data_IF_813150505358
#
_entry.id   IF_813150505358
#
_cell.length_a   1.000
_cell.length_b   1.000
_cell.length_c   1.000
_cell.angle_alpha   90.00
_cell.angle_beta   90.00
_cell.angle_gamma   90.00
#
_symmetry.space_group_name_H-M   'P 1'
#
loop_
_entity.id
_entity.type
_entity.pdbx_description
1 polymer ?
#
# COMPACT_ATOMS: atom_id res chain seq x y z
N UNK A 1 2.16 -33.94 -18.67
CA UNK A 1 2.07 -33.97 -17.23
C UNK A 1 1.28 -32.91 -17.64
N UNK A 2 -0.10 -32.68 -17.03
CA UNK A 2 -0.93 -31.68 -16.75
C UNK A 2 -0.20 -30.66 -15.15
N UNK A 3 0.59 -30.04 -15.34
CA UNK A 3 1.06 -28.90 -14.15
C UNK A 3 -0.50 -28.92 -13.38
N UNK A 4 -0.27 -29.52 -12.20
CA UNK A 4 -1.07 -28.95 -11.06
C UNK A 4 -1.16 -27.64 -10.83
N UNK A 5 -2.27 -27.26 -10.75
CA UNK A 5 -2.19 -25.69 -10.43
C UNK A 5 -1.56 -25.20 -9.05
N UNK A 6 -1.21 -23.85 -9.59
CA UNK A 6 -0.57 -23.31 -8.50
C UNK A 6 -0.92 -23.14 -6.86
N UNK A 7 -0.09 -23.07 -5.93
CA UNK A 7 -0.89 -23.05 -4.44
C UNK A 7 0.08 -21.71 -4.21
N UNK A 8 -1.02 -20.94 -3.73
CA UNK A 8 -0.33 -19.37 -2.73
C UNK A 8 -0.71 -19.65 -1.37
N UNK A 9 0.28 -19.22 -0.68
CA UNK A 9 -0.33 -19.01 0.63
C UNK A 9 0.34 -17.79 0.97
N UNK A 10 -0.89 -16.64 1.30
CA UNK A 10 -0.23 -15.39 2.08
C UNK A 10 -0.24 -14.84 3.30
N UNK A 11 0.55 -14.92 4.35
CA UNK A 11 0.89 -14.51 5.43
C UNK A 11 1.09 -13.08 5.86
N UNK A 12 0.39 -12.71 5.88
CA UNK A 12 0.32 -10.45 6.29
C UNK A 12 0.72 -11.00 7.83
N UNK A 13 1.59 -9.83 8.79
CA UNK A 13 1.16 -9.26 9.52
C UNK A 13 -0.44 -8.80 9.91
N UNK A 14 -0.93 -9.49 11.11
CA UNK A 14 -2.06 -9.24 11.28
C UNK A 14 -2.44 -8.54 12.69
N UNK A 15 -3.18 -8.01 12.88
CA UNK A 15 -3.37 -7.39 13.99
C UNK A 15 -5.25 -6.25 14.23
N UNK A 16 -5.57 -6.20 15.04
CA UNK A 16 -6.94 -4.66 15.61
C UNK A 16 -7.00 -4.09 14.74
N UNK A 17 -5.58 -3.55 14.69
CA UNK A 17 -5.19 -2.12 14.86
C UNK A 17 -5.08 -1.82 13.13
N UNK A 18 -4.09 -2.56 12.28
CA UNK A 18 -3.60 -2.56 11.06
C UNK A 18 -4.18 -3.33 9.99
N UNK A 19 -4.44 -2.99 8.95
CA UNK A 19 -4.62 -3.49 7.65
C UNK A 19 -4.16 -3.33 6.06
N UNK A 20 -3.09 -2.38 6.33
CA UNK A 20 -2.38 -2.40 5.25
C UNK A 20 -1.53 -3.69 4.47
N UNK A 21 -1.13 -4.36 5.26
CA UNK A 21 -0.11 -5.71 4.88
C UNK A 21 -1.03 -6.61 4.40
N UNK A 22 -2.51 -6.87 4.66
CA UNK A 22 -3.71 -7.51 4.76
C UNK A 22 -3.66 -6.63 3.12
N UNK A 23 -4.52 -5.58 2.82
CA UNK A 23 -4.85 -4.83 1.77
C UNK A 23 -3.80 -5.30 0.67
N UNK A 24 -2.36 -4.70 1.41
CA UNK A 24 -1.55 -5.17 0.30
C UNK A 24 -1.51 -6.29 -0.55
N UNK A 25 -1.53 -7.73 0.69
CA UNK A 25 -1.58 -9.39 0.31
C UNK A 25 -2.83 -9.60 -0.76
N UNK A 26 -3.92 -8.79 -0.18
CA UNK A 26 -5.04 -9.03 -1.21
C UNK A 26 -5.11 -8.71 -2.42
N UNK A 27 -4.35 -7.27 -2.67
CA UNK A 27 -4.35 -6.84 -3.85
C UNK A 27 -3.49 -7.71 -4.78
N UNK A 28 -2.21 -8.48 -4.14
CA UNK A 28 -1.22 -9.15 -5.15
C UNK A 28 -1.97 -10.43 -4.91
N UNK A 29 -2.98 -11.34 -4.51
CA UNK A 29 -3.86 -12.21 -4.52
C UNK A 29 -4.44 -12.16 -5.27
N UNK A 30 -5.43 -10.84 -5.65
CA UNK A 30 -6.31 -10.94 -6.65
C UNK A 30 -5.64 -10.71 -7.98
N UNK A 31 -4.65 -10.25 -8.19
CA UNK A 31 -3.81 -9.76 -8.97
C UNK A 31 -3.47 -11.79 -9.71
N UNK A 32 -2.82 -12.05 -8.38
CA UNK A 32 -2.50 -14.03 -8.42
C UNK A 32 -3.72 -14.65 -9.63
N UNK A 33 -4.79 -14.28 -8.93
CA UNK A 33 -5.73 -15.05 -9.30
C UNK A 33 -6.49 -14.03 -10.70
N UNK A 34 -6.25 -13.16 -11.32
CA UNK A 34 -6.93 -12.77 -12.66
C UNK A 34 -5.73 -13.28 -13.30
N UNK A 35 -3.85 -13.64 -13.23
CA UNK A 35 -3.29 -13.83 -14.42
C UNK A 35 -3.23 -15.40 -14.04
N UNK A 36 -3.71 -16.05 -12.91
CA UNK A 36 -3.73 -17.95 -13.22
C UNK A 36 -4.97 -18.23 -12.47
N UNK A 37 -5.87 -18.10 -13.32
CA UNK A 37 -7.31 -18.27 -12.77
C UNK A 37 -7.04 -19.42 -12.11
N UNK A 38 -6.74 -20.90 -12.29
CA UNK A 38 -6.86 -22.36 -11.51
C UNK A 38 -5.58 -22.05 -10.36
N UNK A 39 -5.45 -20.67 -10.17
CA UNK A 39 -3.95 -20.79 -8.90
C UNK A 39 -5.08 -20.68 -7.38
N UNK A 40 -4.85 -21.50 -7.09
CA UNK A 40 -5.46 -21.65 -5.37
C UNK A 40 -4.59 -20.79 -4.14
N UNK A 41 -5.68 -20.06 -3.84
CA UNK A 41 -5.36 -18.66 -2.56
C UNK A 41 -5.51 -19.59 -1.33
N UNK A 42 -5.03 -19.11 -0.25
CA UNK A 42 -4.90 -19.51 0.96
C UNK A 42 -4.58 -18.12 1.95
N UNK A 43 -5.20 -17.62 2.73
CA UNK A 43 -4.76 -16.58 3.66
C UNK A 43 -4.52 -17.63 4.96
N UNK A 44 -3.40 -16.91 5.98
CA UNK A 44 -3.39 -16.97 7.37
C UNK A 44 -3.16 -15.62 8.26
N UNK A 45 -4.25 -15.37 9.16
CA UNK A 45 -4.89 -14.35 9.78
C UNK A 45 -5.21 -14.68 11.10
N UNK A 46 -4.99 -13.88 11.71
CA UNK A 46 -5.63 -13.82 13.29
C UNK A 46 -6.87 -13.52 13.57
N UNK A 47 -7.62 -14.37 14.18
CA UNK A 47 -8.90 -13.88 14.18
C UNK A 47 -9.42 -12.49 14.90
N UNK A 48 -8.43 -12.02 15.43
CA UNK A 48 -9.06 -10.45 16.30
C UNK A 48 -8.99 -9.53 15.22
N UNK A 49 -8.54 -9.99 14.22
CA UNK A 49 -8.41 -8.59 12.67
C UNK A 49 -9.65 -8.70 11.97
N UNK A 50 -10.32 -7.42 11.66
CA UNK A 50 -11.37 -7.24 11.89
C UNK A 50 -11.83 -7.67 10.40
N UNK A 51 -10.96 -7.68 9.50
CA UNK A 51 -11.23 -7.96 7.79
C UNK A 51 -10.98 -10.14 8.13
N UNK A 52 -10.61 -10.41 9.04
CA UNK A 52 -10.81 -12.06 9.09
C UNK A 52 -11.52 -12.59 8.22
N UNK A 53 -13.00 -12.57 8.72
CA UNK A 53 -14.29 -12.78 8.32
C UNK A 53 -14.83 -12.01 7.03
N UNK A 54 -14.31 -11.19 6.38
CA UNK A 54 -14.81 -10.69 5.20
C UNK A 54 -13.49 -10.45 4.05
N UNK A 55 -12.65 -11.72 4.08
CA UNK A 55 -11.21 -12.33 3.30
C UNK A 55 -11.96 -12.81 1.93
N UNK A 56 -11.84 -13.19 0.84
CA UNK A 56 -12.52 -13.25 -0.26
C UNK A 56 -12.45 -14.40 -0.16
N UNK A 57 -10.68 -15.01 0.03
CA UNK A 57 -10.16 -16.33 -0.07
C UNK A 57 -10.22 -16.94 1.39
N UNK A 58 -10.06 -18.66 0.83
CA UNK A 58 -9.98 -19.35 2.44
C UNK A 58 -9.26 -19.53 3.75
N UNK A 59 -9.40 -19.02 4.80
CA UNK A 59 -8.56 -18.45 6.01
C UNK A 59 -8.51 -19.44 6.99
N UNK A 60 -6.98 -19.32 6.99
CA UNK A 60 -6.36 -20.14 8.38
C UNK A 60 -6.77 -19.33 9.70
N UNK A 61 -7.54 -19.35 10.66
CA UNK A 61 -7.51 -18.23 11.89
C UNK A 61 -6.17 -18.73 13.00
N UNK A 62 -5.85 -17.90 13.18
CA UNK A 62 -5.06 -18.25 14.60
C UNK A 62 -5.52 -17.19 15.54
N UNK A 63 -5.43 -18.00 16.79
CA UNK A 63 -5.48 -16.76 18.36
C UNK A 63 -4.17 -15.38 18.41
N UNK A 64 -4.07 -15.45 17.47
CA UNK A 64 -2.80 -14.21 17.37
C UNK A 64 -2.38 -13.95 15.82
N UNK A 65 -1.26 -13.08 16.12
CA UNK A 65 -0.74 -12.68 14.76
C UNK A 65 0.13 -14.09 14.41
N UNK A 66 0.56 -14.46 13.02
CA UNK A 66 1.43 -15.33 12.33
C UNK A 66 2.73 -14.79 13.33
N UNK A 67 3.32 -14.28 13.43
CA UNK A 67 4.36 -13.99 14.09
C UNK A 67 4.73 -14.38 15.54
N UNK A 68 3.70 -14.65 16.50
CA UNK A 68 3.96 -15.09 17.76
C UNK A 68 3.25 -16.59 17.59
N UNK A 69 2.58 -17.27 16.73
CA UNK A 69 2.16 -18.45 16.32
C UNK A 69 2.67 -19.51 15.06
N UNK A 70 4.02 -19.62 15.66
CA UNK A 70 5.25 -20.32 14.91
C UNK A 70 4.79 -21.56 14.76
N UNK A 71 4.34 -22.10 15.63
CA UNK A 71 4.04 -23.95 15.56
C UNK A 71 3.42 -23.92 14.43
N UNK A 72 2.10 -23.20 14.53
CA UNK A 72 1.00 -23.21 14.02
C UNK A 72 0.94 -22.99 12.28
N UNK A 73 1.62 -22.15 12.07
CA UNK A 73 2.08 -21.66 10.60
C UNK A 73 2.70 -22.45 10.13
N UNK A 74 3.81 -23.22 10.54
CA UNK A 74 4.47 -24.03 10.08
C UNK A 74 3.31 -25.08 10.07
N UNK A 75 2.58 -25.98 10.84
CA UNK A 75 1.72 -26.99 10.72
C UNK A 75 1.19 -26.58 9.61
N UNK A 76 0.22 -25.70 8.95
CA UNK A 76 -0.48 -25.32 8.32
C UNK A 76 0.15 -25.05 7.25
N UNK A 77 1.25 -24.83 6.86
CA UNK A 77 2.75 -24.51 5.62
C UNK A 77 2.59 -26.42 5.43
N UNK A 78 2.82 -26.93 6.44
CA UNK A 78 3.07 -28.77 6.21
C UNK A 78 1.90 -29.51 5.65
N UNK A 79 0.64 -28.83 6.18
CA UNK A 79 -0.74 -29.33 5.72
C UNK A 79 -1.09 -28.57 4.35
N UNK A 80 -0.49 -27.79 4.38
CA UNK A 80 -0.83 -26.77 2.56
C UNK A 80 -0.10 -27.06 1.15
N UNK A 81 0.66 -27.32 1.85
CA UNK A 81 2.16 -27.76 0.67
C UNK A 81 2.09 -27.18 -0.45
N UNK A 82 1.89 -24.93 -0.02
CA UNK A 82 2.10 -24.66 -0.78
C UNK A 82 3.26 -24.48 -1.79
N UNK A 83 3.03 -23.73 -2.94
CA UNK A 83 4.14 -23.30 -4.06
C UNK A 83 4.72 -21.78 -4.03
N UNK A 84 3.75 -21.34 -3.37
CA UNK A 84 4.35 -20.07 -3.26
C UNK A 84 4.26 -19.67 -1.11
N UNK A 85 5.28 -19.09 -0.35
CA UNK A 85 4.49 -18.52 0.68
C UNK A 85 5.32 -16.84 0.59
N UNK A 86 3.77 -15.78 0.64
CA UNK A 86 3.73 -15.03 0.77
C UNK A 86 3.93 -14.32 2.02
N UNK A 87 5.14 -13.99 3.14
CA UNK A 87 5.22 -12.97 4.23
C UNK A 87 5.53 -11.64 4.34
N UNK A 88 3.93 -11.00 4.16
CA UNK A 88 4.28 -9.73 4.56
C UNK A 88 4.13 -8.99 5.79
N UNK A 89 5.54 -8.83 6.11
CA UNK A 89 6.24 -7.79 7.26
C UNK A 89 5.92 -8.79 8.42
N UNK A 90 5.56 -10.01 8.45
CA UNK A 90 5.59 -10.94 9.39
C UNK A 90 6.52 -12.11 9.12
N UNK A 91 6.25 -13.62 9.56
CA UNK A 91 7.34 -14.41 8.88
C UNK A 91 8.45 -14.49 10.31
N UNK A 92 8.90 -15.20 11.01
CA UNK A 92 10.00 -15.70 11.73
C UNK A 92 10.66 -16.70 10.66
N UNK A 93 12.17 -16.55 11.60
CA UNK A 93 13.12 -17.45 10.66
C UNK A 93 12.81 -19.30 10.39
N UNK A 94 12.30 -19.12 11.35
CA UNK A 94 11.70 -20.82 11.59
C UNK A 94 11.08 -20.66 10.16
N UNK A 95 9.60 -20.28 10.41
CA UNK A 95 9.01 -20.12 9.66
C UNK A 95 9.03 -20.32 8.14
N UNK A 96 9.84 -19.17 7.75
CA UNK A 96 10.85 -19.19 6.10
C UNK A 96 11.48 -20.42 6.17
N UNK A 97 12.15 -20.57 7.25
CA UNK A 97 12.98 -22.28 6.84
C UNK A 97 12.22 -23.18 6.54
N UNK A 98 11.19 -22.76 7.46
CA UNK A 98 10.45 -24.82 7.17
C UNK A 98 9.64 -24.30 5.66
N UNK A 99 9.20 -23.73 5.33
CA UNK A 99 8.76 -23.29 3.95
C UNK A 99 9.77 -23.48 2.94
N UNK A 100 10.94 -22.89 2.92
CA UNK A 100 11.98 -23.35 2.21
C UNK A 100 12.31 -24.96 1.85
N UNK A 101 12.83 -25.39 3.05
CA UNK A 101 12.66 -26.75 3.63
C UNK A 101 11.67 -27.82 2.60
N UNK A 102 10.19 -27.28 2.85
CA UNK A 102 9.37 -27.95 1.96
C UNK A 102 9.22 -27.71 0.43
N UNK A 103 10.26 -26.54 -0.03
CA UNK A 103 10.77 -26.40 -1.18
C UNK A 103 9.63 -25.25 -1.84
N UNK A 104 8.96 -24.67 -1.05
CA UNK A 104 8.59 -23.11 -1.25
C UNK A 104 9.20 -22.85 -1.76
N UNK A 105 8.58 -21.60 -3.06
CA UNK A 105 8.92 -20.25 -2.87
C UNK A 105 8.64 -19.27 -2.35
N UNK A 106 10.04 -18.60 -1.64
CA UNK A 106 9.50 -18.03 0.12
C UNK A 106 9.67 -16.20 -0.80
N UNK A 107 8.69 -15.66 -0.62
CA UNK A 107 8.68 -13.86 -0.34
C UNK A 107 8.48 -13.21 0.47
N UNK A 108 9.25 -12.65 1.17
CA UNK A 108 9.49 -11.50 2.27
C UNK A 108 9.02 -10.17 1.50
N UNK A 109 8.01 -9.64 2.12
CA UNK A 109 7.83 -8.26 1.85
C UNK A 109 8.19 -7.07 2.80
N UNK A 110 8.71 -6.72 2.97
CA UNK A 110 9.09 -4.77 4.01
C UNK A 110 8.60 -3.68 3.80
N UNK A 111 8.08 -2.93 4.81
CA UNK A 111 7.86 -1.56 4.81
C UNK A 111 8.88 -0.45 5.21
N UNK A 112 9.78 -0.70 5.93
CA UNK A 112 10.66 0.10 7.01
C UNK A 112 11.91 -0.11 7.29
N UNK A 113 12.77 0.61 7.18
CA UNK A 113 14.46 0.40 7.47
C UNK A 113 14.21 -1.06 8.33
N UNK A 114 14.15 -0.78 9.35
CA UNK A 114 14.13 -1.76 10.58
C UNK A 114 13.85 -3.58 9.64
N UNK A 115 12.37 -3.46 9.18
CA UNK A 115 12.03 -4.62 8.43
C UNK A 115 12.58 -5.26 7.56
N UNK A 116 13.19 -4.01 6.57
CA UNK A 116 14.38 -4.54 5.32
C UNK A 116 15.52 -5.01 5.81
N UNK A 117 16.17 -4.41 6.90
CA UNK A 117 17.26 -4.88 7.57
C UNK A 117 16.99 -6.54 8.42
N UNK A 118 16.40 -6.87 8.65
CA UNK A 118 15.75 -8.02 9.38
C UNK A 118 15.70 -9.11 8.49
N UNK A 119 15.25 -8.72 7.37
CA UNK A 119 15.42 -9.87 6.01
C UNK A 119 16.75 -9.80 5.58
N UNK A 120 17.84 -8.82 5.95
CA UNK A 120 18.60 -8.79 5.00
C UNK A 120 19.94 -9.96 6.16
N UNK A 121 19.32 -10.61 7.59
CA UNK A 121 19.90 -11.18 8.10
C UNK A 121 20.52 -12.40 7.42
N UNK A 122 21.92 -12.87 7.56
CA UNK A 122 22.53 -14.37 6.64
C UNK A 122 21.10 -15.48 6.61
N UNK A 123 20.99 -15.53 7.76
CA UNK A 123 20.01 -16.78 8.64
C UNK A 123 18.49 -17.12 7.45
N UNK A 124 18.26 -15.82 7.57
CA UNK A 124 16.90 -15.24 6.41
C UNK A 124 16.80 -15.15 5.28
N UNK A 125 17.64 -14.63 4.58
CA UNK A 125 18.39 -13.96 3.59
C UNK A 125 18.66 -15.41 2.49
N UNK A 126 19.48 -16.47 2.93
CA UNK A 126 19.50 -17.86 2.34
C UNK A 126 18.08 -18.59 2.02
N UNK A 127 17.19 -18.50 3.25
CA UNK A 127 15.69 -19.15 2.98
C UNK A 127 14.30 -18.28 1.98
N UNK A 128 15.02 -17.12 2.06
CA UNK A 128 14.16 -16.40 0.89
C UNK A 128 14.60 -16.21 -0.22
N UNK A 129 13.58 -16.10 -1.63
CA UNK A 129 13.68 -16.16 -2.67
C UNK A 129 14.08 -15.22 -3.44
N UNK A 130 12.60 -14.42 -2.83
CA UNK A 130 13.04 -12.55 -3.24
C UNK A 130 12.51 -11.73 -1.71
N UNK A 131 12.74 -10.83 -2.07
CA UNK A 131 12.79 -9.73 -0.75
C UNK A 131 12.54 -8.30 -1.06
N UNK A 132 11.11 -8.13 -1.30
CA UNK A 132 10.17 -6.91 -1.54
C UNK A 132 10.57 -6.09 -0.59
N UNK A 133 10.73 -4.61 -0.91
CA UNK A 133 10.37 -3.19 -0.40
C UNK A 133 9.33 -2.49 -1.03
N UNK A 134 8.21 -2.67 -0.07
CA UNK A 134 7.33 -1.71 -0.64
C UNK A 134 7.21 -0.33 -0.76
N UNK A 135 8.37 0.13 -0.44
CA UNK A 135 8.35 1.73 -0.67
C UNK A 135 9.46 2.10 -1.74
N UNK A 136 9.08 3.60 -1.82
CA UNK A 136 10.16 3.98 -3.11
C UNK A 136 11.39 3.93 -2.87
N UNK A 137 12.67 3.98 -3.61
CA UNK A 137 13.87 4.26 -3.56
C UNK A 137 14.45 5.70 -2.49
N UNK A 138 13.86 7.01 -2.76
CA UNK A 138 14.21 8.13 -1.72
C UNK A 138 13.75 8.18 -0.45
N UNK A 139 12.20 7.31 -0.32
CA UNK A 139 11.88 7.05 0.80
C UNK A 139 12.89 5.74 1.78
N UNK A 140 13.04 4.87 1.45
CA UNK A 140 13.52 3.80 1.86
C UNK A 140 15.44 4.03 1.87
N UNK A 141 15.87 4.86 0.99
CA UNK A 141 16.95 4.62 1.16
C UNK A 141 18.41 3.25 0.73
N UNK A 142 19.59 3.87 0.20
CA UNK A 142 19.78 2.63 0.10
C UNK A 142 20.46 1.51 1.08
N UNK A 143 20.83 0.29 0.61
CA UNK A 143 21.31 -0.40 2.01
C UNK A 143 22.87 -0.01 2.23
N UNK A 144 23.54 -0.36 3.67
CA UNK A 144 24.66 -0.56 3.88
C UNK A 144 25.52 -1.21 3.18
N UNK A 145 26.81 -1.17 2.47
CA UNK A 145 28.17 -1.82 2.11
C UNK A 145 27.94 -3.02 2.85
N UNK A 146 28.07 -2.48 3.79
CA UNK A 146 27.90 -4.23 4.87
C UNK A 146 26.92 -5.08 5.12
N UNK A 147 25.60 -4.90 4.46
CA UNK A 147 24.73 -5.50 4.19
C UNK A 147 24.77 -6.37 2.65
N UNK A 148 25.22 -4.78 2.08
CA UNK A 148 26.05 -6.00 0.28
C UNK A 148 26.78 -6.89 0.51
N UNK A 149 27.73 -6.66 0.79
CA UNK A 149 28.97 -7.42 1.23
C UNK A 149 28.56 -8.95 1.98
N UNK A 150 27.44 -8.54 2.70
CA UNK A 150 27.02 -10.16 3.58
C UNK A 150 26.20 -10.74 2.22
N UNK A 151 25.20 -10.07 1.58
CA UNK A 151 24.43 -10.54 0.93
C UNK A 151 25.56 -11.38 -0.35
N UNK A 152 26.29 -10.62 -1.07
CA UNK A 152 27.24 -11.32 -2.04
C UNK A 152 27.90 -12.14 -1.63
N UNK A 153 28.52 -12.05 -0.52
CA UNK A 153 28.88 -13.72 0.35
C UNK A 153 28.09 -14.70 0.30
N UNK A 154 27.05 -14.57 0.64
CA UNK A 154 26.20 -15.61 0.65
C UNK A 154 24.92 -16.29 -0.64
N UNK A 155 25.67 -15.35 -1.66
CA UNK A 155 25.01 -15.10 -3.39
C UNK A 155 23.76 -15.32 -3.39
N UNK A 156 23.45 -14.45 -2.54
CA UNK A 156 21.60 -13.90 -2.53
C UNK A 156 21.65 -12.64 -3.11
N UNK A 157 20.45 -12.03 -4.14
CA UNK A 157 19.91 -10.92 -4.30
C UNK A 157 19.90 -9.92 -3.30
N UNK A 158 20.61 -8.61 -3.45
CA UNK A 158 19.90 -7.63 -2.53
C UNK A 158 17.98 -7.45 -2.99
N UNK A 159 17.53 -6.52 -1.77
CA UNK A 159 15.96 -6.67 -1.34
C UNK A 159 15.62 -5.32 -2.75
N UNK A 160 15.01 -6.07 -3.29
CA UNK A 160 14.29 -5.42 -4.85
C UNK A 160 13.62 -4.34 -4.40
N UNK A 161 13.20 -2.74 -4.25
CA UNK A 161 12.90 -2.19 -4.07
C UNK A 161 11.82 -1.97 -5.02
N UNK A 162 10.51 -2.33 -4.94
CA UNK A 162 9.31 -2.61 -6.42
C UNK A 162 8.43 -0.97 -5.98
N UNK A 163 8.57 -0.11 -4.76
CA UNK A 163 7.50 0.92 -4.70
C UNK A 163 5.85 0.59 -4.13
N UNK A 164 5.24 1.07 -4.24
CA UNK A 164 3.75 0.93 -3.74
C UNK A 164 3.37 0.14 -3.83
N UNK A 165 2.78 -1.15 -3.82
CA UNK A 165 1.32 -1.82 -4.74
C UNK A 165 0.14 -1.15 -4.60
N UNK A 166 -0.39 -1.33 -5.48
CA UNK A 166 -1.98 -1.09 -5.51
C UNK A 166 -2.54 -1.10 -7.05
N UNK A 167 -4.06 -1.39 -7.13
CA UNK A 167 -4.57 -1.71 -8.41
C UNK A 167 -4.33 -0.69 -9.13
N UNK A 168 -4.02 -0.64 -10.55
CA UNK A 168 -4.19 0.03 -11.52
C UNK A 168 -5.26 0.79 -11.94
N UNK A 169 -5.45 2.29 -11.92
CA UNK A 169 -6.37 3.06 -12.22
C UNK A 169 -7.37 2.00 -13.65
N UNK A 170 -8.57 2.25 -13.20
CA UNK A 170 -9.27 1.65 -14.69
C UNK A 170 -10.48 2.84 -15.27
N UNK A 171 -9.77 3.00 -16.52
CA UNK A 171 -10.73 4.04 -17.09
C UNK A 171 -12.59 3.72 -17.23
N UNK A 172 -12.95 2.19 -16.87
CA UNK A 172 -14.54 1.91 -17.08
C UNK A 172 -14.65 2.59 -15.75
N UNK A 173 -14.23 1.80 -14.42
CA UNK A 173 -14.20 2.05 -13.08
C UNK A 173 -14.26 3.43 -12.69
N UNK A 174 -13.29 4.29 -13.74
CA UNK A 174 -13.20 5.73 -13.26
C UNK A 174 -14.50 6.30 -13.99
N UNK A 175 -14.86 5.86 -14.58
CA UNK A 175 -15.84 6.52 -15.22
C UNK A 175 -17.33 6.62 -14.70
N UNK A 176 -17.39 5.55 -14.07
CA UNK A 176 -18.52 4.53 -13.40
C UNK A 176 -18.51 5.49 -11.79
N UNK A 177 -17.55 5.55 -11.48
CA UNK A 177 -17.12 6.40 -10.06
C UNK A 177 -17.44 7.82 -10.22
N UNK A 178 -17.19 8.54 -11.25
CA UNK A 178 -17.02 10.06 -11.46
C UNK A 178 -18.86 10.09 -12.10
N UNK A 179 -19.36 9.20 -12.52
CA UNK A 179 -20.88 9.25 -13.13
C UNK A 179 -21.55 8.91 -11.65
N UNK A 180 -21.26 8.33 -10.78
CA UNK A 180 -21.50 8.19 -9.60
C UNK A 180 -22.25 9.39 -8.92
N UNK A 181 -20.35 10.50 -9.04
CA UNK A 181 -20.65 11.33 -7.66
C UNK A 181 -20.93 13.14 -8.16
N UNK A 182 -21.15 12.65 -9.41
CA UNK A 182 -21.36 13.82 -10.66
C UNK A 182 -19.93 14.80 -10.62
N UNK A 183 -19.17 13.92 -10.87
CA UNK A 183 -17.67 14.70 -10.63
C UNK A 183 -17.30 14.30 -12.79
N UNK A 184 -15.88 15.45 -13.01
CA UNK A 184 -15.46 15.51 -14.20
C UNK A 184 -14.11 15.20 -13.90
N UNK A 185 -13.36 14.55 -14.24
CA UNK A 185 -11.77 14.00 -14.31
C UNK A 185 -11.02 15.72 -14.05
N UNK A 186 -10.03 15.85 -13.69
CA UNK A 186 -9.15 16.87 -13.53
C UNK A 186 -9.95 18.39 -12.99
N UNK A 187 -11.68 18.11 -12.73
CA UNK A 187 -12.07 19.23 -11.94
C UNK A 187 -12.62 19.09 -11.03
N UNK A 188 -11.96 18.51 -9.87
CA UNK A 188 -12.30 18.33 -8.55
C UNK A 188 -11.09 18.02 -7.40
N UNK A 189 -11.14 18.27 -6.26
CA UNK A 189 -10.45 17.80 -5.40
C UNK A 189 -10.12 16.90 -4.47
N UNK A 190 -9.44 15.81 -4.39
CA UNK A 190 -9.59 14.41 -3.16
C UNK A 190 -8.83 14.77 -2.12
N UNK A 191 -9.63 14.59 -0.94
CA UNK A 191 -9.22 14.84 0.13
C UNK A 191 -9.01 13.34 1.07
N UNK A 192 -8.08 12.68 1.72
CA UNK A 192 -8.27 11.54 2.65
C UNK A 192 -7.16 11.62 3.47
N UNK A 193 -7.45 11.84 4.68
CA UNK A 193 -6.45 11.31 5.55
C UNK A 193 -6.10 10.07 6.26
N UNK A 194 -6.49 9.18 5.62
CA UNK A 194 -6.07 7.56 5.61
C UNK A 194 -7.42 6.76 5.88
N UNK A 195 -7.21 5.61 7.11
CA UNK A 195 -8.41 4.96 8.01
C UNK A 195 -9.43 6.36 8.29
N UNK A 196 -8.86 7.69 8.37
CA UNK A 196 -9.78 8.35 9.32
C UNK A 196 -10.21 8.09 10.86
N UNK A 197 -9.39 7.45 11.89
CA UNK A 197 -8.87 6.61 13.05
C UNK A 197 -8.40 7.45 13.67
N UNK A 198 -6.94 8.79 13.08
CA UNK A 198 -6.09 9.01 14.05
C UNK A 198 -6.49 10.90 14.75
N UNK A 199 -6.60 10.44 15.89
CA UNK A 199 -7.07 11.35 16.73
C UNK A 199 -6.15 12.55 17.19
N UNK A 200 -6.65 13.59 17.44
CA UNK A 200 -5.89 15.16 17.49
C UNK A 200 -7.03 15.61 18.83
N UNK A 201 -6.20 15.74 19.64
CA UNK A 201 -6.77 16.52 21.36
C UNK A 201 -8.36 15.48 21.35
N UNK A 202 -9.19 16.24 21.23
CA UNK A 202 -10.75 15.72 21.39
C UNK A 202 -11.33 15.45 19.97
N UNK A 203 -10.58 15.56 18.79
CA UNK A 203 -10.99 15.37 17.45
C UNK A 203 -10.28 14.09 16.79
N UNK A 204 -10.61 14.45 15.48
CA UNK A 204 -9.95 13.32 14.52
C UNK A 204 -9.40 14.39 13.44
N UNK A 205 -8.60 14.16 12.93
CA UNK A 205 -7.15 14.67 11.88
C UNK A 205 -7.98 14.65 10.56
N UNK A 206 -9.06 13.77 10.24
CA UNK A 206 -10.11 14.19 9.22
C UNK A 206 -10.99 15.12 9.44
N UNK A 207 -11.31 15.84 10.22
CA UNK A 207 -12.22 16.55 10.44
C UNK A 207 -11.40 17.88 10.56
N UNK A 208 -9.67 18.44 10.48
CA UNK A 208 -9.36 19.59 9.43
C UNK A 208 -9.35 19.20 8.35
N UNK A 209 -9.29 18.55 7.59
CA UNK A 209 -9.58 18.01 6.29
C UNK A 209 -11.13 18.36 5.93
N UNK A 210 -11.70 18.10 6.45
CA UNK A 210 -13.23 18.59 6.28
C UNK A 210 -13.73 19.86 6.39
N UNK A 211 -12.74 20.36 7.47
CA UNK A 211 -13.06 22.31 7.45
C UNK A 211 -12.51 23.17 5.92
N UNK A 212 -10.84 22.34 5.84
CA UNK A 212 -10.31 22.35 4.73
C UNK A 212 -10.87 22.85 3.55
N UNK A 213 -11.64 21.22 3.28
CA UNK A 213 -12.48 20.99 2.18
C UNK A 213 -13.73 22.31 1.71
N UNK A 214 -14.37 22.57 2.92
CA UNK A 214 -15.20 23.75 3.00
C UNK A 214 -14.53 24.95 2.57
N UNK A 215 -13.61 25.40 3.63
CA UNK A 215 -13.12 26.73 2.92
C UNK A 215 -12.30 26.41 1.18
N UNK A 216 -11.71 25.36 0.58
CA UNK A 216 -11.22 25.15 -0.47
C UNK A 216 -12.46 25.80 -1.36
N UNK A 217 -13.85 24.88 -1.10
CA UNK A 217 -14.53 24.80 -2.22
C UNK A 217 -15.23 27.11 -2.16
N UNK A 218 -15.39 27.29 -0.80
CA UNK A 218 -15.62 28.50 -1.16
C UNK A 218 -14.89 29.53 -1.50
N UNK A 219 -13.77 29.21 -1.88
CA UNK A 219 -12.47 30.01 -2.02
C UNK A 219 -12.30 29.92 -3.40
N UNK A 220 -12.45 28.71 -4.18
CA UNK A 220 -12.41 28.41 -5.35
C UNK A 220 -13.17 27.70 -6.71
N UNK A 221 -14.12 27.56 -5.92
CA UNK A 221 -15.89 26.98 -6.29
C UNK A 221 -15.20 25.54 -7.23
N UNK A 222 -14.36 25.01 -6.96
CA UNK A 222 -13.78 23.73 -7.27
C UNK A 222 -14.52 22.65 -6.23
N UNK A 223 -15.57 21.24 -6.86
CA UNK A 223 -15.97 20.40 -6.41
C UNK A 223 -14.70 19.43 -5.66
N UNK A 224 -14.78 19.41 -3.91
CA UNK A 224 -14.18 18.81 -3.40
C UNK A 224 -15.07 17.08 -2.70
N UNK A 225 -14.09 16.39 -3.20
CA UNK A 225 -14.44 14.70 -2.39
C UNK A 225 -13.35 14.95 -1.04
N UNK A 226 -14.19 14.02 -0.21
CA UNK A 226 -13.52 13.82 0.94
C UNK A 226 -13.99 12.44 1.59
N UNK A 227 -12.94 11.29 1.53
CA UNK A 227 -12.87 10.22 1.96
C UNK A 227 -12.59 9.97 3.41
N UNK A 228 -13.51 9.82 4.42
CA UNK A 228 -13.35 9.70 5.76
C UNK A 228 -12.80 8.53 6.48
N UNK A 229 -12.80 7.60 5.86
CA UNK A 229 -12.31 6.34 5.96
C UNK A 229 -13.01 5.73 7.38
N UNK A 230 -12.92 4.01 7.17
CA UNK A 230 -13.88 3.08 8.09
C UNK A 230 -13.96 3.61 9.43
N UNK A 231 -12.58 3.76 10.06
CA UNK A 231 -12.40 4.13 11.45
C UNK A 231 -13.04 5.54 12.26
N UNK A 232 -13.39 6.29 11.58
CA UNK A 232 -14.22 7.49 11.49
C UNK A 232 -15.33 7.15 12.48
N UNK A 233 -15.47 7.61 13.79
CA UNK A 233 -16.43 7.02 14.39
C UNK A 233 -17.94 7.86 14.51
N UNK A 234 -18.06 9.06 13.64
CA UNK A 234 -19.08 9.74 13.57
C UNK A 234 -19.86 10.17 12.75
N UNK A 235 -20.73 10.38 12.79
CA UNK A 235 -22.21 10.67 11.05
C UNK A 235 -21.02 11.75 10.68
N UNK A 236 -20.94 11.72 8.89
CA UNK A 236 -20.68 12.48 8.50
C UNK A 236 -21.47 14.08 7.72
N UNK A 237 -21.17 15.05 8.34
CA UNK A 237 -21.73 16.59 7.88
C UNK A 237 -21.78 16.65 6.57
N UNK A 238 -22.88 17.39 6.34
CA UNK A 238 -23.04 17.83 4.53
C UNK A 238 -23.07 19.13 4.64
N UNK A 239 -21.50 19.11 3.78
CA UNK A 239 -21.28 20.69 3.39
C UNK A 239 -21.49 21.24 1.83
N UNK A 240 -21.36 22.16 1.88
CA UNK A 240 -22.43 22.22 0.39
C UNK A 240 -20.52 22.52 -0.13
N UNK A 241 -20.69 22.06 -1.77
CA UNK A 241 -19.71 21.58 -2.45
C UNK A 241 -18.80 20.37 -2.25
N UNK A 242 -19.12 20.16 -0.91
CA UNK A 242 -17.93 18.95 -0.75
C UNK A 242 -18.90 17.65 -0.34
N UNK A 243 -18.36 17.13 -1.58
CA UNK A 243 -18.96 14.88 -1.72
C UNK A 243 -18.34 14.29 -0.75
N UNK A 244 -18.82 14.31 0.61
CA UNK A 244 -18.35 13.36 1.69
C UNK A 244 -18.92 11.96 1.45
N UNK A 245 -17.85 10.93 1.61
CA UNK A 245 -17.79 9.75 1.15
C UNK A 245 -17.28 8.51 2.48
N UNK A 246 -18.09 8.01 3.74
CA UNK A 246 -17.91 7.14 4.49
C UNK A 246 -16.59 6.34 4.37
N UNK A 247 -16.24 5.52 2.68
CA UNK A 247 -15.94 4.60 2.73
C UNK A 247 -15.62 4.30 1.34
N UNK A 248 -13.96 4.15 0.42
CA UNK A 248 -14.42 3.85 -0.49
C UNK A 248 -13.43 1.82 -0.81
N UNK A 249 -13.87 1.78 -1.97
CA UNK A 249 -13.41 -0.13 -1.86
C UNK A 249 -11.54 1.22 -2.21
N UNK A 250 -10.84 -0.21 -2.05
CA UNK A 250 -8.97 0.39 -2.49
C UNK A 250 -9.10 0.68 -4.20
N UNK A 251 -9.23 0.13 -5.24
CA UNK A 251 -9.58 -0.07 -6.59
C UNK A 251 -10.79 1.90 -6.63
N UNK A 252 -11.50 2.03 -5.73
CA UNK A 252 -12.62 3.00 -6.23
C UNK A 252 -11.40 4.51 -5.79
N UNK A 253 -10.79 4.21 -4.48
CA UNK A 253 -9.95 5.27 -4.15
C UNK A 253 -8.63 5.70 -5.27
N UNK A 254 -8.66 4.76 -5.58
CA UNK A 254 -6.92 4.67 -6.65
C UNK A 254 -7.79 5.77 -8.03
N UNK A 255 -8.78 5.20 -8.10
CA UNK A 255 -9.28 5.58 -9.69
C UNK A 255 -10.19 7.09 -9.35
N UNK A 256 -10.26 7.45 -8.22
CA UNK A 256 -10.78 8.85 -8.01
C UNK A 256 -9.33 9.75 -8.18
N UNK A 257 -8.47 9.35 -6.99
CA UNK A 257 -7.17 9.96 -7.15
C UNK A 257 -6.53 10.66 -8.57
N UNK A 258 -6.58 9.14 -9.38
CA UNK A 258 -5.96 9.13 -10.41
C UNK A 258 -6.98 10.38 -11.55
N UNK A 259 -8.38 10.47 -11.13
CA UNK A 259 -9.08 11.40 -11.96
C UNK A 259 -9.28 12.73 -11.26
N UNK A 260 -8.27 12.77 -9.86
CA UNK A 260 -8.51 14.16 -9.35
C UNK A 260 -7.82 15.54 -10.01
N UNK A 261 -7.79 16.48 -9.82
CA UNK A 261 -7.36 17.60 -10.21
C UNK A 261 -5.89 17.90 -9.33
N UNK A 262 -6.39 17.71 -7.91
CA UNK A 262 -4.91 17.35 -7.16
C UNK A 262 -5.74 17.32 -5.94
N UNK A 263 -4.92 16.14 -5.25
CA UNK A 263 -5.10 15.50 -3.77
C UNK A 263 -4.37 16.07 -2.62
N UNK A 264 -5.41 16.18 -1.26
CA UNK A 264 -4.78 16.64 -0.42
C UNK A 264 -4.39 15.52 0.43
N UNK A 265 -3.51 14.85 1.15
CA UNK A 265 -3.22 13.16 1.56
C UNK A 265 -2.56 13.20 2.55
N UNK A 266 -2.82 12.67 3.97
CA UNK A 266 -2.21 12.18 4.77
C UNK A 266 -0.76 11.26 4.09
N UNK A 267 0.13 11.52 5.43
CA UNK A 267 1.56 10.97 4.76
C UNK A 267 1.78 9.33 5.38
N UNK A 268 0.63 8.41 4.65
CA UNK A 268 0.28 7.37 4.57
C UNK A 268 0.89 6.83 3.06
N UNK A 269 0.48 5.33 3.08
CA UNK A 269 0.97 4.53 1.74
C UNK A 269 0.32 5.13 0.61
N UNK A 270 -1.17 5.86 0.67
CA UNK A 270 -1.98 6.73 -0.36
C UNK A 270 -1.39 7.92 -0.48
N UNK A 271 -0.10 8.35 -0.33
CA UNK A 271 0.71 9.38 -0.74
C UNK A 271 1.72 8.68 -1.38
N UNK A 272 2.04 8.04 -1.10
CA UNK A 272 3.21 7.28 -2.14
C UNK A 272 2.72 6.24 -3.45
N UNK A 273 1.44 5.91 -3.22
CA UNK A 273 0.50 5.40 -4.71
C UNK A 273 0.34 6.88 -5.32
N UNK A 274 0.24 7.91 -4.41
CA UNK A 274 -0.25 9.30 -5.51
C UNK A 274 0.99 9.63 -6.27
N UNK A 275 2.14 9.95 -5.68
CA UNK A 275 3.66 9.78 -6.28
C UNK A 275 3.54 9.03 -7.45
N UNK A 276 3.61 7.62 -6.91
CA UNK A 276 3.66 6.67 -8.02
C UNK A 276 2.58 7.21 -9.61
N UNK A 277 1.54 7.68 -9.04
CA UNK A 277 0.79 7.37 -10.53
C UNK A 277 0.70 9.44 -10.98
N UNK A 278 2.18 9.96 -10.35
CA UNK A 278 2.11 11.29 -10.66
C UNK A 278 1.58 12.50 -10.47
N UNK A 279 0.33 12.24 -9.33
CA UNK A 279 -0.62 12.65 -8.65
C UNK A 279 -0.03 13.98 -8.11
N UNK A 280 -0.02 15.17 -8.36
CA UNK A 280 -0.16 16.58 -7.80
C UNK A 280 -0.46 16.39 -6.52
N UNK A 281 0.00 16.81 -5.07
CA UNK A 281 -0.51 16.39 -3.89
C UNK A 281 0.27 17.11 -3.22
N UNK A 282 -1.19 17.76 -2.23
CA UNK A 282 -0.85 18.54 -0.59
C UNK A 282 -0.68 17.53 0.60
N UNK A 283 0.75 17.18 1.03
CA UNK A 283 0.90 16.04 1.77
C UNK A 283 0.91 16.85 3.01
N UNK A 284 -0.16 15.82 4.42
CA UNK A 284 0.15 16.70 5.78
C UNK A 284 0.01 15.11 6.83
N UNK A 285 1.70 15.66 7.34
CA UNK A 285 1.54 14.45 8.64
C UNK A 285 0.73 14.46 9.59
N UNK A 286 -0.13 13.11 9.67
CA UNK A 286 -1.38 13.43 10.92
C UNK A 286 -0.98 12.24 12.01
N UNK A 287 0.19 11.53 12.18
CA UNK A 287 0.57 10.57 13.19
C UNK A 287 1.98 10.82 12.88
N UNK A 288 3.05 10.77 13.86
CA UNK A 288 3.88 11.05 14.32
C UNK A 288 5.34 10.17 13.00
N UNK A 289 4.91 8.66 13.10
CA UNK A 289 5.61 7.80 12.06
C UNK A 289 5.70 8.47 10.32
N UNK A 290 4.61 9.14 9.76
CA UNK A 290 4.06 10.15 8.91
C UNK A 290 5.16 11.31 8.50
N UNK A 291 5.80 11.82 9.67
CA UNK A 291 6.60 13.34 9.86
C UNK A 291 8.07 12.45 8.70
N UNK A 292 8.36 11.73 8.79
CA UNK A 292 10.01 11.20 7.98
C UNK A 292 9.29 11.26 6.42
N UNK A 293 8.52 10.24 6.21
CA UNK A 293 7.76 10.26 4.98
C UNK A 293 7.47 11.56 4.34
N UNK A 294 6.55 12.49 4.94
CA UNK A 294 6.27 13.38 4.33
C UNK A 294 7.41 14.81 3.99
N UNK A 295 8.40 14.23 4.84
CA UNK A 295 9.61 15.10 4.59
C UNK A 295 10.20 14.47 3.82
N UNK A 296 11.16 13.55 3.30
CA UNK A 296 11.31 13.36 2.35
C UNK A 296 10.74 13.24 1.21
N UNK A 297 9.51 12.82 0.73
CA UNK A 297 8.70 13.42 -0.19
C UNK A 297 8.63 14.72 -0.73
N UNK A 298 8.50 15.61 -0.06
CA UNK A 298 8.87 17.08 0.12
C UNK A 298 10.37 17.19 -0.32
N UNK A 299 11.54 16.57 0.34
CA UNK A 299 13.13 17.49 -0.33
C UNK A 299 13.04 16.80 -1.45
N UNK A 300 12.15 15.23 -1.95
CA UNK A 300 12.62 15.33 -2.97
C UNK A 300 11.60 16.23 -4.31
N UNK A 301 11.16 17.08 -3.94
CA UNK A 301 10.21 17.48 -4.91
C UNK A 301 8.57 17.31 -5.45
N UNK A 302 8.37 16.00 -4.76
CA UNK A 302 7.60 15.11 -5.13
C UNK A 302 6.26 15.03 -4.27
N UNK A 303 6.18 16.17 -4.03
CA UNK A 303 4.66 16.94 -3.09
C UNK A 303 5.13 18.10 -2.56
N UNK A 304 4.34 18.98 -2.23
CA UNK A 304 4.16 20.15 -1.00
C UNK A 304 3.43 19.84 0.30
N UNK A 305 4.01 20.18 1.58
CA UNK A 305 3.36 20.12 2.42
C UNK A 305 2.99 20.68 3.48
N UNK A 306 1.74 20.61 4.05
CA UNK A 306 0.99 21.34 4.58
C UNK A 306 0.99 21.30 6.47
N UNK A 307 1.50 21.95 7.40
CA UNK A 307 0.82 21.42 9.02
C UNK A 307 -0.88 20.90 8.75
N UNK A 308 -1.21 20.10 10.07
CA UNK A 308 -2.46 19.89 10.31
C UNK A 308 -3.43 20.98 10.73
N UNK A 309 -4.01 22.14 9.64
CA UNK A 309 -4.43 23.15 10.18
C UNK A 309 -5.43 23.44 8.76
N UNK A 310 -6.49 23.52 8.95
CA UNK A 310 -7.45 23.57 7.84
C UNK A 310 -7.69 24.91 6.83
N UNK A 311 -7.23 26.12 7.99
CA UNK A 311 -6.84 27.40 6.77
C UNK A 311 -5.50 27.32 6.42
N UNK A 312 -4.29 26.82 6.24
CA UNK A 312 -2.74 26.66 6.14
C UNK A 312 -2.56 25.37 5.20
N UNK A 313 -3.33 24.95 5.06
CA UNK A 313 -4.12 23.47 4.04
C UNK A 313 -4.80 24.45 2.83
N UNK A 314 -6.21 25.31 3.31
CA UNK A 314 -6.17 25.98 2.14
C UNK A 314 -5.33 27.22 1.83
N UNK A 315 -4.90 27.79 2.14
CA UNK A 315 -3.75 28.41 1.88
C UNK A 315 -2.43 27.96 0.98
N UNK A 316 -2.08 26.63 1.48
CA UNK A 316 -1.03 26.21 0.45
C UNK A 316 -1.36 25.71 -0.88
N UNK A 317 -3.19 24.45 -0.43
CA UNK A 317 -3.33 24.50 -1.61
C UNK A 317 -3.68 24.87 -3.11
N UNK A 318 -4.26 26.65 -2.25
CA UNK A 318 -4.79 27.82 -3.34
C UNK A 318 -3.20 28.34 -4.15
N UNK A 319 -2.31 27.91 -3.39
CA UNK A 319 -1.08 28.40 -3.82
C UNK A 319 -0.85 27.35 -4.91
N UNK A 320 -0.68 25.76 -4.77
CA UNK A 320 -0.29 24.63 -5.92
C UNK A 320 -1.18 24.99 -6.87
N UNK A 321 -2.60 25.16 -6.72
CA UNK A 321 -3.00 24.66 -7.90
C UNK A 321 -2.86 26.03 -8.93
N UNK A 322 -2.05 26.95 -8.77
CA UNK A 322 -1.51 27.82 -9.68
C UNK A 322 -0.73 27.62 -10.77
N UNK A 323 -1.15 28.03 -11.62
CA UNK A 323 -0.57 27.24 -13.07
C UNK A 323 0.94 26.68 -12.79
N UNK A 324 1.46 27.68 -12.43
CA UNK A 324 2.98 28.03 -12.46
C UNK A 324 3.57 26.69 -11.20
N UNK A 325 3.05 26.67 -10.40
CA UNK A 325 3.35 25.96 -9.36
C UNK A 325 2.77 23.89 -9.35
N UNK A 326 1.77 24.16 -10.00
CA UNK A 326 1.17 22.97 -10.57
C UNK A 326 1.99 22.36 -11.65
N UNK A 327 2.53 23.24 -12.98
CA UNK A 327 3.34 22.39 -13.51
C UNK A 327 4.49 22.12 -12.89
N UNK A 328 5.23 23.05 -11.82
CA UNK A 328 6.65 23.00 -11.68
C UNK A 328 6.68 21.28 -10.87
N UNK A 329 5.71 20.99 -9.95
CA UNK A 329 5.10 19.57 -9.46
C UNK A 329 4.99 18.57 -10.50
N UNK A 330 4.48 18.98 -11.25
CA UNK A 330 3.80 17.58 -12.61
C UNK A 330 5.39 17.60 -13.31
N UNK A 331 6.17 18.53 -13.29
CA UNK A 331 7.27 18.16 -14.14
C UNK A 331 8.22 17.32 -12.96
N UNK A 332 8.68 17.87 -11.74
CA UNK A 332 8.94 16.94 -10.78
C UNK A 332 8.88 15.19 -11.01
N UNK A 333 7.32 15.37 -10.87
CA UNK A 333 6.74 14.04 -10.50
C UNK A 333 6.78 13.03 -11.80
N UNK A 334 7.14 13.78 -12.88
CA UNK A 334 7.56 12.91 -13.85
C UNK A 334 8.74 12.32 -14.18
N UNK A 335 10.11 13.18 -13.39
CA UNK A 335 11.54 12.59 -13.18
C UNK A 335 11.35 11.47 -12.29
N UNK A 336 10.25 11.15 -11.69
CA UNK A 336 10.10 10.35 -10.24
C UNK A 336 9.97 8.84 -10.73
N UNK A 337 11.42 8.03 -10.38
CA UNK A 337 11.27 6.43 -10.67
C UNK A 337 10.30 5.98 -9.31
N UNK A 338 9.64 6.11 -9.16
CA UNK A 338 8.20 5.53 -8.33
C UNK A 338 6.87 4.95 -9.45
N UNK A 339 7.22 4.06 -9.14
CA UNK A 339 6.39 2.69 -10.39
C UNK A 339 5.14 2.35 -9.29
N UNK A 340 3.83 1.30 -10.27
CA UNK A 340 3.13 0.78 -9.47
C UNK A 340 4.23 -0.83 -8.67
N UNK A 341 4.08 -0.91 -7.63
CA UNK A 341 5.43 -2.28 -7.06
C UNK A 341 4.49 -3.40 -7.58
N UNK A 342 2.93 -3.47 -7.68
CA UNK A 342 2.46 -4.66 -8.63
C UNK A 342 2.61 -5.41 -9.78
N UNK A 343 2.76 -4.32 -10.58
CA UNK A 343 3.57 -5.23 -11.80
C UNK A 343 4.89 -5.96 -11.53
N UNK A 344 5.71 -4.91 -11.14
CA UNK A 344 6.68 -5.63 -10.66
C UNK A 344 7.00 -7.21 -9.62
N UNK A 345 6.11 -6.77 -8.61
CA UNK A 345 6.14 -8.12 -7.84
C UNK A 345 5.34 -9.12 -8.67
N UNK A 346 4.31 -9.12 -9.92
CA UNK A 346 3.98 -9.84 -10.32
C UNK A 346 5.14 -10.79 -11.15
N UNK A 347 6.07 -9.60 -11.85
CA UNK A 347 6.90 -9.85 -12.74
C UNK A 347 7.63 -11.08 -12.12
N UNK A 348 8.35 -10.65 -10.96
CA UNK A 348 9.44 -11.35 -9.83
C UNK A 348 8.59 -12.92 -9.70
N UNK A 349 6.98 -13.10 -9.44
CA UNK A 349 6.44 -14.48 -9.02
C UNK A 349 6.33 -14.78 -10.26
N UNK A 350 6.26 -14.35 -11.87
CA UNK A 350 6.45 -15.64 -12.91
C UNK A 350 7.84 -15.76 -12.91
N UNK A 351 8.82 -14.92 -12.83
CA UNK A 351 10.79 -15.59 -12.90
C UNK A 351 10.18 -16.52 -12.01
N UNK A 352 10.15 -17.01 -10.76
CA UNK A 352 10.25 -17.86 -9.51
C UNK A 352 9.26 -18.93 -9.72
N UNK A 353 7.99 -18.85 -10.47
CA UNK A 353 7.23 -19.64 -11.00
C UNK A 353 7.90 -20.61 -12.06
N UNK A 354 8.32 -20.09 -13.32
CA UNK A 354 9.04 -20.49 -14.32
C UNK A 354 10.42 -21.87 -13.68
N UNK A 355 11.05 -21.00 -12.78
CA UNK A 355 12.15 -21.05 -12.01
C UNK A 355 11.78 -22.41 -11.65
N UNK A 356 10.34 -22.67 -11.18
CA UNK A 356 9.89 -24.02 -10.73
C UNK A 356 9.28 -24.96 -11.45
N UNK A 357 8.89 -24.41 -12.25
CA UNK A 357 7.71 -25.50 -13.07
C UNK A 357 8.15 -25.68 -14.41
N UNK A 358 8.93 -24.49 -15.00
CA UNK A 358 9.31 -24.45 -16.67
C UNK A 358 8.16 -23.55 -16.81
N UNK A 359 8.32 -23.32 -18.38
CA UNK A 359 7.58 -22.51 -19.22
C UNK A 359 5.82 -22.94 -19.02
N UNK A 360 4.81 -22.15 -19.13
CA UNK A 360 3.75 -22.70 -18.94
C UNK A 360 3.27 -21.86 -20.36
N UNK A 361 3.07 -23.42 -21.04
CA UNK A 361 2.21 -22.70 -22.65
C UNK A 361 0.89 -22.61 -22.37
#
# INVERSE_FOLDING_TARGET
>A
MTLSAPKFLFVPVSSAEGVGEYMRSLIVANEVKQRWPEAHIQFILSRHAPYSSTCPYPVALLDDTPTKNIKAVNDFISYYMPDFVIFDASGRRSQLAHANKLGCKVIFISQHKRKRSRGMKILRARVTDSHWVVQPQFVIGDISWLDQLKLKLIAKAEPKVIGPIFVNPSEHRQAESLARYGLTKGHFILLNAGSGGHKIGNGYAIEEFARAAASIYQTTQIPCVIVYGPSYPHDIPLVEGVIAIKTLSHEALIDLLDAAKVAVLSGGDTLLQAIALKKVTLSIAVAKDQNYRVKVCKEAGFTISSELNAQLMTEHLITLIKTDNELALQSALAMCDCENGLDIGMTIISDLFHSKFGAWQ
#
